data_IF_596291641619
#
_entry.id   IF_596291641619
#
_cell.length_a   1.000
_cell.length_b   1.000
_cell.length_c   1.000
_cell.angle_alpha   90.00
_cell.angle_beta   90.00
_cell.angle_gamma   90.00
#
_symmetry.space_group_name_H-M   'P 1'
#
loop_
_entity.id
_entity.type
_entity.pdbx_description
1 polymer ?
#
# COMPACT_ATOMS: atom_id res chain seq x y z
N UNK A 1 -11.98 -3.43 12.54
CA UNK A 1 -11.41 -3.87 13.33
C UNK A 1 -10.10 -3.32 12.87
N UNK A 2 -9.67 -3.17 11.84
CA UNK A 2 -8.03 -2.60 11.84
C UNK A 2 -7.80 -1.67 12.44
N UNK A 3 -9.08 -0.63 11.53
CA UNK A 3 -8.89 0.83 12.76
C UNK A 3 -8.75 0.95 14.32
N UNK A 4 -9.51 0.40 15.15
CA UNK A 4 -9.16 -0.18 16.14
C UNK A 4 -8.03 -0.72 16.95
N UNK A 5 -7.52 -1.75 16.01
CA UNK A 5 -6.43 -2.03 15.79
C UNK A 5 -4.86 -1.24 15.77
N UNK A 6 -4.88 -0.61 14.80
CA UNK A 6 -4.13 0.94 14.70
C UNK A 6 -4.03 1.61 15.55
N UNK A 7 -5.28 2.13 16.48
CA UNK A 7 -5.55 3.28 17.23
C UNK A 7 -4.84 2.33 18.57
N UNK A 8 -4.60 1.38 18.68
CA UNK A 8 -4.07 0.69 20.08
C UNK A 8 -3.03 1.00 19.61
N UNK A 9 -2.18 0.37 18.70
CA UNK A 9 -0.62 0.10 18.23
C UNK A 9 -0.22 1.49 18.54
N UNK A 10 -0.88 2.52 17.92
CA UNK A 10 -0.30 3.83 17.86
C UNK A 10 -0.08 4.76 19.58
N UNK A 11 -1.26 4.01 20.56
CA UNK A 11 -1.28 4.21 21.69
C UNK A 11 -0.02 3.77 22.56
N UNK A 12 -0.12 2.00 21.94
CA UNK A 12 0.90 1.22 22.75
C UNK A 12 2.77 2.09 22.04
N UNK A 13 2.71 2.31 21.22
CA UNK A 13 3.81 2.81 20.47
C UNK A 13 4.31 4.11 21.44
N UNK A 14 3.52 4.97 22.23
CA UNK A 14 3.99 5.93 22.95
C UNK A 14 4.57 5.76 24.61
N UNK A 15 4.53 4.31 24.42
CA UNK A 15 5.90 4.13 25.69
C UNK A 15 7.29 3.64 25.34
N UNK A 16 6.94 3.70 24.32
CA UNK A 16 8.84 3.60 23.50
C UNK A 16 9.42 4.89 23.84
N UNK A 17 11.06 4.47 24.03
CA UNK A 17 11.22 5.31 24.00
C UNK A 17 11.53 6.46 23.06
N UNK A 18 11.70 7.78 23.10
CA UNK A 18 12.07 8.72 22.06
C UNK A 18 12.40 8.46 20.59
N UNK A 19 13.27 7.88 20.47
CA UNK A 19 13.79 7.11 19.02
C UNK A 19 13.30 6.33 18.80
N UNK A 20 12.79 5.50 19.31
CA UNK A 20 12.58 4.29 18.59
C UNK A 20 10.48 4.53 18.43
N UNK A 21 10.44 5.38 19.43
CA UNK A 21 8.72 5.90 19.27
C UNK A 21 8.43 6.27 18.34
N UNK A 22 10.05 7.64 17.41
CA UNK A 22 9.57 7.94 16.40
C UNK A 22 9.41 7.17 14.71
N UNK A 23 10.54 5.98 15.29
CA UNK A 23 10.84 5.29 14.03
C UNK A 23 8.93 4.55 13.85
N UNK A 24 8.74 4.41 15.17
CA UNK A 24 7.78 2.97 14.76
C UNK A 24 6.76 3.82 14.35
N UNK A 25 6.54 5.31 15.01
CA UNK A 25 5.32 5.82 14.49
C UNK A 25 5.43 6.54 13.37
N UNK A 26 6.50 6.71 12.56
CA UNK A 26 6.32 7.00 10.76
C UNK A 26 6.22 5.50 9.93
N UNK A 27 6.60 4.73 10.60
CA UNK A 27 6.68 3.43 10.05
C UNK A 27 5.25 2.91 9.88
N UNK A 28 4.31 3.21 10.97
CA UNK A 28 2.96 3.20 10.84
C UNK A 28 2.00 3.85 10.47
N UNK A 29 2.73 5.04 10.74
CA UNK A 29 1.52 6.36 9.94
C UNK A 29 1.86 6.09 8.18
N UNK A 30 3.11 5.65 7.88
CA UNK A 30 3.39 5.35 6.65
C UNK A 30 2.40 3.99 6.27
N UNK A 31 2.25 2.93 7.01
CA UNK A 31 1.43 1.50 6.83
C UNK A 31 -0.25 2.36 6.53
N UNK A 32 -0.01 3.28 7.13
CA UNK A 32 -1.77 3.48 7.58
C UNK A 32 -2.25 4.28 6.06
N UNK A 33 -1.23 4.70 5.58
CA UNK A 33 -1.11 5.74 4.61
C UNK A 33 -1.44 4.98 2.79
N UNK A 34 -0.53 3.85 3.26
CA UNK A 34 -0.52 2.46 2.16
C UNK A 34 -1.55 1.64 1.93
N UNK A 35 -2.30 1.56 3.56
CA UNK A 35 -3.82 1.16 3.62
C UNK A 35 -4.78 1.71 3.39
N UNK A 36 -4.74 3.27 3.52
CA UNK A 36 -5.61 3.92 3.12
C UNK A 36 -5.32 3.99 1.49
N UNK A 37 -4.54 4.48 0.97
CA UNK A 37 -4.12 4.49 -0.49
C UNK A 37 -4.87 3.58 -1.64
N UNK A 38 -4.97 2.07 -1.28
CA UNK A 38 -5.28 0.79 -1.26
C UNK A 38 -7.11 1.08 -0.93
N UNK A 39 -7.38 1.08 -0.18
CA UNK A 39 -9.00 1.15 0.14
C UNK A 39 -9.25 2.31 -0.94
N UNK A 40 -9.06 3.74 -1.39
CA UNK A 40 -9.47 4.24 -2.42
C UNK A 40 -9.17 3.64 -3.78
N UNK A 41 -7.96 2.93 -3.99
CA UNK A 41 -8.28 2.42 -5.57
C UNK A 41 -8.61 1.17 -5.60
N UNK A 42 -9.03 0.12 -4.47
CA UNK A 42 -10.33 -0.65 -4.47
C UNK A 42 -11.79 -0.59 -4.66
N UNK A 43 -11.84 -0.28 -2.97
CA UNK A 43 -13.05 0.20 -3.53
C UNK A 43 -14.06 1.40 -3.66
N UNK A 44 -13.32 2.94 -3.94
CA UNK A 44 -13.40 4.13 -4.53
C UNK A 44 -13.54 3.84 -6.01
N UNK A 45 -12.45 3.65 -6.29
CA UNK A 45 -11.82 3.55 -8.09
C UNK A 45 -12.93 1.87 -8.60
N UNK A 46 -12.12 0.89 -8.00
CA UNK A 46 -12.39 -0.32 -8.91
C UNK A 46 -13.68 -1.06 -8.56
N UNK A 47 -14.27 -0.88 -7.73
CA UNK A 47 -15.87 -0.92 -6.81
C UNK A 47 -16.58 -0.01 -7.14
N UNK A 48 -16.20 1.30 -7.45
CA UNK A 48 -17.21 2.56 -7.48
C UNK A 48 -18.31 2.70 -6.17
N UNK A 49 -17.55 2.85 -5.04
CA UNK A 49 -18.67 2.24 -3.44
C UNK A 49 -19.06 3.79 -3.68
N UNK A 50 -20.16 3.94 -2.69
CA UNK A 50 -20.10 5.80 -2.01
C UNK A 50 -19.18 6.02 -1.49
N UNK A 51 -19.15 7.65 -1.59
CA UNK A 51 -18.11 8.10 -1.37
C UNK A 51 -17.71 8.11 0.23
N UNK A 52 -19.47 8.52 0.91
CA UNK A 52 -19.29 8.80 2.65
C UNK A 52 -19.01 6.81 2.68
N UNK A 53 -19.43 5.78 2.26
CA UNK A 53 -19.17 4.55 3.02
C UNK A 53 -17.67 4.32 2.95
N UNK A 54 -17.01 4.57 1.58
CA UNK A 54 -15.26 4.21 1.48
C UNK A 54 -14.67 5.42 2.49
N UNK A 55 -15.33 6.46 2.78
CA UNK A 55 -14.32 7.67 3.90
C UNK A 55 -14.27 6.84 5.30
N UNK A 56 -15.79 5.99 5.96
CA UNK A 56 -15.74 4.99 7.08
C UNK A 56 -14.58 4.30 7.08
N UNK A 57 -14.14 3.58 5.83
CA UNK A 57 -13.14 2.62 5.95
C UNK A 57 -12.23 3.45 6.29
N UNK A 58 -11.48 4.50 5.76
CA UNK A 58 -10.55 5.29 5.84
C UNK A 58 -10.01 4.98 7.66
N UNK A 59 -8.89 4.78 7.88
CA UNK A 59 -8.30 4.98 9.02
C UNK A 59 -8.02 6.42 9.21
N UNK A 60 -8.43 7.04 10.48
CA UNK A 60 -7.66 8.39 10.63
C UNK A 60 -7.29 8.55 11.61
N UNK A 61 -5.87 8.39 10.24
CA UNK A 61 -4.72 8.40 10.91
C UNK A 61 -3.60 8.83 9.88
N UNK A 62 -2.26 9.39 10.15
CA UNK A 62 -1.59 9.29 8.41
C UNK A 62 -2.14 10.81 7.63
N UNK A 63 -0.87 11.14 6.92
CA UNK A 63 -1.02 12.30 5.89
C UNK A 63 -2.43 11.66 4.79
N UNK A 64 -2.65 10.83 4.45
CA UNK A 64 -3.39 10.20 3.22
C UNK A 64 -4.90 10.98 4.11
N UNK A 65 -5.63 10.11 4.98
CA UNK A 65 -6.79 10.68 5.58
C UNK A 65 -7.28 11.98 5.68
N UNK A 66 -5.92 12.68 6.26
CA UNK A 66 -6.28 14.01 7.29
C UNK A 66 -6.00 14.84 5.63
N UNK A 67 -5.70 14.40 4.05
CA UNK A 67 -5.24 15.53 3.41
C UNK A 67 -6.59 15.95 2.50
N UNK A 68 -6.29 17.10 2.06
CA UNK A 68 -7.27 18.14 1.44
C UNK A 68 -7.47 17.55 0.07
N UNK A 69 -6.81 16.61 -0.61
CA UNK A 69 -6.28 16.10 -1.83
C UNK A 69 -7.59 14.79 -1.86
N UNK A 70 -7.46 14.07 -0.53
CA UNK A 70 -8.21 12.88 -0.80
C UNK A 70 -9.83 13.72 -0.51
N UNK A 71 -9.67 14.40 -0.03
CA UNK A 71 -11.21 15.27 0.50
C UNK A 71 -12.34 15.60 -0.93
N UNK A 72 -11.01 15.61 -1.76
CA UNK A 72 -11.17 16.54 -2.99
C UNK A 72 -12.09 15.21 -4.01
N UNK A 73 -10.60 14.33 -4.35
CA UNK A 73 -10.71 12.99 -5.00
C UNK A 73 -12.12 12.53 -4.48
N UNK A 74 -13.03 12.24 -2.66
CA UNK A 74 -14.43 11.34 -2.80
C UNK A 74 -15.44 12.11 -3.29
N UNK A 75 -15.01 13.86 -3.77
CA UNK A 75 -16.25 14.49 -4.30
C UNK A 75 -16.47 14.17 -6.26
N UNK A 76 -15.50 13.45 -6.83
CA UNK A 76 -15.16 13.41 -7.98
C UNK A 76 -16.56 12.66 -8.59
N UNK A 77 -17.05 13.01 -9.56
CA UNK A 77 -18.08 11.97 -10.14
C UNK A 77 -17.08 10.64 -10.81
N UNK A 78 -17.34 9.49 -11.17
CA UNK A 78 -17.12 9.00 -11.83
C UNK A 78 -16.06 8.80 -12.91
N UNK A 79 -16.34 9.40 -13.84
CA UNK A 79 -15.95 10.19 -15.22
C UNK A 79 -14.59 10.69 -14.73
N UNK A 80 -14.46 11.24 -13.92
CA UNK A 80 -13.19 12.46 -13.42
C UNK A 80 -12.53 11.72 -12.96
N UNK A 81 -12.56 10.78 -11.81
CA UNK A 81 -11.78 9.57 -11.24
C UNK A 81 -10.70 9.91 -11.49
N UNK A 82 -8.77 9.63 -11.17
CA UNK A 82 -8.10 9.54 -11.20
C UNK A 82 -7.32 9.11 -10.58
N UNK A 83 -7.17 7.44 -9.74
CA UNK A 83 -6.07 7.09 -8.75
C UNK A 83 -4.55 7.57 -8.75
N UNK A 84 -3.98 7.48 -10.20
CA UNK A 84 -2.93 7.92 -10.27
C UNK A 84 -2.55 8.93 -9.56
N UNK A 85 -3.33 10.16 -10.11
CA UNK A 85 -3.18 11.82 -9.30
C UNK A 85 -2.83 11.70 -7.95
N UNK A 86 -4.06 10.67 -7.01
CA UNK A 86 -3.74 11.06 -5.86
C UNK A 86 -2.69 9.99 -5.45
N UNK A 87 -2.03 9.25 -5.93
CA UNK A 87 -1.21 8.40 -5.49
C UNK A 87 0.67 9.16 -5.55
N UNK A 88 0.47 10.19 -6.74
CA UNK A 88 1.32 11.04 -6.86
C UNK A 88 1.65 12.01 -6.25
N UNK A 89 0.43 12.49 -5.39
CA UNK A 89 0.53 13.48 -4.80
C UNK A 89 0.81 13.29 -2.98
N UNK A 90 1.20 12.14 -2.59
CA UNK A 90 1.73 11.35 -1.81
C UNK A 90 3.08 10.53 -1.93
N UNK A 91 3.25 10.19 -3.26
CA UNK A 91 4.68 9.02 -2.93
C UNK A 91 5.24 10.04 -4.43
N UNK A 92 6.29 10.97 -4.13
CA UNK A 92 6.82 11.70 -4.72
C UNK A 92 8.17 11.14 -5.79
N UNK A 93 8.72 9.58 -5.13
CA UNK A 93 9.64 9.15 -5.76
C UNK A 93 9.59 8.50 -7.03
N UNK A 94 8.99 8.98 -8.39
CA UNK A 94 8.68 8.98 -9.35
C UNK A 94 9.92 8.72 -10.24
N UNK A 95 10.94 7.72 -10.52
CA UNK A 95 11.92 7.67 -10.85
C UNK A 95 11.55 6.57 -12.30
N UNK A 96 9.79 5.99 -11.74
CA UNK A 96 9.19 4.85 -13.07
C UNK A 96 8.04 5.35 -12.94
N UNK A 97 8.12 6.27 -14.15
CA UNK A 97 6.97 6.71 -15.21
C UNK A 97 6.49 5.44 -15.58
N UNK A 98 7.54 4.22 -16.03
CA UNK A 98 7.65 3.70 -16.79
C UNK A 98 6.01 2.20 -16.63
N UNK A 99 6.42 1.94 -15.24
CA UNK A 99 5.37 1.00 -14.91
C UNK A 99 3.21 1.11 -14.41
N UNK A 100 3.41 2.56 -15.05
CA UNK A 100 1.85 3.25 -14.90
C UNK A 100 1.03 3.41 -16.28
N UNK A 101 2.21 3.53 -17.46
CA UNK A 101 2.13 4.14 -18.79
C UNK A 101 1.93 2.86 -19.79
N UNK A 102 2.16 1.83 -19.42
CA UNK A 102 1.31 0.61 -20.61
C UNK A 102 0.49 0.64 -20.92
N UNK A 103 -0.45 1.41 -22.13
CA UNK A 103 -1.52 1.50 -22.20
C UNK A 103 -2.15 0.51 -23.22
N UNK A 104 -1.52 -0.98 -23.07
CA UNK A 104 -2.39 -1.99 -24.16
C UNK A 104 -3.62 -1.87 -24.53
N UNK A 105 -4.62 -1.37 -25.48
CA UNK A 105 -5.62 -1.76 -26.01
C UNK A 105 -6.19 -3.24 -25.69
N UNK A 106 -7.22 -2.73 -24.10
CA UNK A 106 -7.84 -4.10 -23.99
C UNK A 106 -9.43 -3.74 -23.59
N UNK A 107 -10.10 -4.59 -23.64
CA UNK A 107 -11.65 -4.29 -22.66
C UNK A 107 -11.43 -3.39 -21.69
N UNK A 108 -12.72 -2.53 -21.53
CA UNK A 108 -12.63 -1.33 -20.61
C UNK A 108 -12.27 -1.86 -19.12
N UNK A 109 -12.80 -3.00 -18.66
CA UNK A 109 -12.72 -3.87 -17.61
C UNK A 109 -11.75 -4.69 -17.29
N UNK A 110 -11.24 -4.83 -18.10
CA UNK A 110 -9.65 -5.64 -17.83
C UNK A 110 -8.52 -4.38 -17.78
N UNK A 111 -8.69 -2.94 -18.53
CA UNK A 111 -7.83 -2.10 -18.28
C UNK A 111 -7.74 -2.09 -17.09
N UNK A 112 -9.00 -1.49 -16.26
CA UNK A 112 -9.27 -1.57 -14.51
C UNK A 112 -8.84 -2.27 -13.67
N UNK A 113 -8.54 -3.31 -14.29
CA UNK A 113 -8.52 -4.04 -12.99
C UNK A 113 -6.69 -4.18 -13.48
N UNK A 114 -6.14 -4.73 -14.45
CA UNK A 114 -4.80 -4.26 -14.87
C UNK A 114 -3.90 -2.78 -14.30
N UNK A 115 -4.74 -1.95 -14.44
CA UNK A 115 -4.04 -0.40 -13.63
C UNK A 115 -4.55 -0.52 -12.39
N UNK A 116 -5.54 -1.21 -12.00
CA UNK A 116 -5.34 -1.35 -10.07
C UNK A 116 -4.01 -2.23 -9.94
N UNK A 117 -4.33 -3.59 -10.27
CA UNK A 117 -2.95 -4.36 -10.26
C UNK A 117 -1.44 -3.71 -9.65
N UNK A 118 -1.56 -2.36 -10.95
CA UNK A 118 -0.12 -2.08 -11.24
C UNK A 118 0.27 -0.92 -10.05
N UNK A 119 -0.88 -0.85 -9.83
CA UNK A 119 -0.70 0.38 -8.55
C UNK A 119 -0.63 -0.44 -6.94
N UNK A 120 -1.29 -1.42 -6.88
CA UNK A 120 -1.10 -2.40 -6.14
C UNK A 120 0.32 -2.78 -6.20
N UNK A 121 0.74 -3.34 -6.95
CA UNK A 121 2.13 -3.79 -7.23
C UNK A 121 3.14 -2.58 -6.58
N UNK A 122 3.43 -1.35 -7.31
CA UNK A 122 3.77 0.29 -6.79
C UNK A 122 3.23 0.09 -5.31
N UNK A 123 3.00 0.40 -4.57
CA UNK A 123 2.48 0.63 -3.12
C UNK A 123 3.40 -0.35 -2.51
N UNK A 124 3.38 -2.05 -2.87
CA UNK A 124 3.97 -3.15 -2.30
C UNK A 124 5.58 -2.22 -2.93
N UNK A 125 5.87 -2.62 -3.82
CA UNK A 125 7.29 -2.16 -3.88
C UNK A 125 7.96 -0.85 -2.94
N UNK A 126 6.72 0.45 -3.08
CA UNK A 126 6.84 1.22 -2.15
C UNK A 126 7.03 0.90 -0.74
N UNK A 127 6.42 0.04 -0.28
CA UNK A 127 6.61 -0.68 1.04
C UNK A 127 8.03 -1.27 1.47
N UNK A 128 8.11 -2.13 0.81
CA UNK A 128 9.26 -3.02 0.86
C UNK A 128 10.79 -2.13 0.84
N UNK A 129 10.90 -0.64 -0.11
CA UNK A 129 11.78 0.04 0.03
C UNK A 129 12.08 0.72 1.01
N UNK A 130 10.57 0.94 2.03
CA UNK A 130 11.01 1.34 3.50
C UNK A 130 11.51 0.33 4.61
N UNK A 131 10.65 -0.83 4.50
CA UNK A 131 11.71 -1.84 4.98
C UNK A 131 12.73 -1.81 5.03
N UNK A 132 13.54 -2.31 4.00
CA UNK A 132 14.63 -2.37 3.24
C UNK A 132 16.12 -1.19 4.29
N UNK A 133 15.21 -0.06 3.83
CA UNK A 133 15.92 1.30 4.88
C UNK A 133 15.79 0.86 6.16
N UNK A 134 15.15 0.97 6.95
CA UNK A 134 15.09 0.55 8.12
C UNK A 134 16.11 -0.56 8.65
N UNK A 135 16.66 -1.77 7.66
CA UNK A 135 17.84 -2.53 8.05
C UNK A 135 19.12 -1.90 8.11
N UNK A 136 19.14 -0.98 7.20
CA UNK A 136 20.37 0.29 7.29
C UNK A 136 19.99 1.51 8.95
N UNK A 137 19.25 0.91 9.36
CA UNK A 137 19.28 2.16 10.77
C UNK A 137 20.08 1.32 11.69
N UNK A 138 20.01 2.21 12.87
CA UNK A 138 20.96 2.20 14.23
C UNK A 138 20.44 0.52 14.51
N UNK A 139 20.93 -0.22 14.34
CA UNK A 139 21.22 -1.84 15.03
C UNK A 139 20.83 -2.13 16.69
N UNK A 140 20.77 -0.63 17.27
CA UNK A 140 20.09 -0.73 18.53
C UNK A 140 19.12 -0.38 18.80
N UNK A 141 18.30 0.31 17.65
CA UNK A 141 16.74 0.60 17.60
C UNK A 141 15.80 0.09 17.25
N UNK A 142 14.71 -0.15 17.93
CA UNK A 142 13.06 -0.69 16.81
C UNK A 142 12.77 -1.38 15.56
N UNK A 143 14.13 -0.64 14.47
CA UNK A 143 13.88 -0.40 13.29
C UNK A 143 14.20 -1.91 12.65
N UNK A 144 15.42 -2.40 13.23
CA UNK A 144 15.87 -3.60 13.05
C UNK A 144 14.52 -5.06 13.31
N UNK A 145 14.26 -4.66 14.46
CA UNK A 145 13.20 -6.06 14.71
C UNK A 145 11.86 -5.80 13.72
N UNK A 146 11.87 -4.35 13.64
CA UNK A 146 10.42 -4.80 12.23
C UNK A 146 10.86 -4.19 11.23
N UNK A 147 11.61 -4.65 10.68
CA UNK A 147 12.03 -4.84 9.35
C UNK A 147 12.31 -6.52 9.14
N UNK A 148 12.73 -6.84 10.01
CA UNK A 148 12.91 -8.53 10.23
C UNK A 148 11.66 -8.98 10.46
N UNK A 149 10.83 -8.62 11.01
CA UNK A 149 8.97 -8.89 10.58
C UNK A 149 8.46 -8.83 9.59
N UNK A 150 8.61 -7.51 8.90
CA UNK A 150 7.69 -7.08 7.88
C UNK A 150 8.36 -8.06 6.34
N UNK A 151 9.56 -8.36 6.25
CA UNK A 151 10.09 -8.84 5.31
C UNK A 151 10.79 -10.38 5.17
N UNK A 152 10.49 -10.73 6.42
CA UNK A 152 9.90 -12.35 6.76
C UNK A 152 8.73 -13.36 6.67
N UNK A 153 7.35 -11.90 6.75
CA UNK A 153 6.57 -12.40 6.11
C UNK A 153 6.06 -12.04 4.52
N UNK A 154 6.41 -10.73 4.08
CA UNK A 154 6.58 -10.98 2.82
C UNK A 154 7.32 -12.12 2.14
N UNK A 155 8.33 -12.50 2.89
CA UNK A 155 9.03 -13.80 2.24
C UNK A 155 8.42 -14.99 1.93
N UNK A 156 7.72 -15.27 3.46
CA UNK A 156 6.98 -16.27 3.74
C UNK A 156 5.59 -16.44 3.07
N UNK A 157 5.42 -14.92 2.75
CA UNK A 157 3.72 -15.40 1.70
C UNK A 157 4.38 -15.27 -0.03
N UNK A 158 5.77 -14.91 -0.62
CA UNK A 158 6.21 -15.26 -1.36
C UNK A 158 6.30 -16.49 -2.12
N UNK A 159 7.38 -17.21 -0.64
CA UNK A 159 7.47 -18.63 -0.88
C UNK A 159 5.82 -19.39 -0.94
N UNK A 160 5.02 -19.13 -0.08
CA UNK A 160 4.00 -19.91 -0.17
C UNK A 160 2.90 -19.32 -1.84
N UNK A 161 3.30 -18.23 -2.67
CA UNK A 161 2.64 -18.04 -3.74
C UNK A 161 3.47 -19.04 -4.39
N UNK A 162 4.81 -19.05 -4.60
CA UNK A 162 5.48 -20.10 -5.31
C UNK A 162 4.67 -21.37 -5.14
N UNK A 163 4.64 -21.84 -4.01
CA UNK A 163 4.96 -23.44 -3.59
C UNK A 163 3.31 -23.64 -4.36
N UNK A 164 2.31 -22.99 -3.95
CA UNK A 164 0.86 -22.71 -4.46
C UNK A 164 1.11 -23.04 -5.76
N UNK A 165 1.73 -22.25 -6.73
CA UNK A 165 1.58 -22.07 -7.88
C UNK A 165 2.27 -23.23 -8.80
N UNK A 166 3.12 -23.86 -8.11
CA UNK A 166 3.64 -24.93 -8.51
C UNK A 166 2.68 -25.94 -8.21
N UNK A 167 1.98 -26.15 -6.92
CA UNK A 167 1.15 -27.40 -6.45
C UNK A 167 0.05 -27.43 -7.76
N UNK A 168 -0.07 -25.83 -8.02
CA UNK A 168 -1.74 -26.07 -9.17
C UNK A 168 -1.01 -26.52 -10.63
N UNK A 169 0.53 -26.34 -10.80
CA UNK A 169 0.40 -26.76 -12.65
C UNK A 169 0.91 -25.39 -13.06
N UNK A 170 1.27 -23.88 -12.93
CA UNK A 170 1.28 -22.97 -13.36
C UNK A 170 2.74 -22.91 -14.28
N UNK A 171 2.25 -22.09 -15.46
CA UNK A 171 3.61 -21.75 -15.84
C UNK A 171 4.56 -20.94 -14.76
N UNK A 172 5.80 -21.34 -14.86
CA UNK A 172 7.04 -20.38 -14.28
C UNK A 172 6.69 -18.87 -14.85
N UNK A 173 6.65 -18.67 -15.73
CA UNK A 173 6.42 -17.34 -16.22
C UNK A 173 5.00 -16.32 -16.04
N UNK A 174 3.95 -17.29 -15.37
CA UNK A 174 2.69 -17.20 -14.60
C UNK A 174 3.14 -17.22 -13.13
N UNK A 175 3.91 -17.73 -12.69
CA UNK A 175 4.23 -17.63 -11.37
C UNK A 175 5.12 -16.73 -10.48
N UNK A 176 6.08 -15.90 -11.81
CA UNK A 176 6.46 -14.76 -11.82
C UNK A 176 6.07 -13.88 -12.10
N UNK A 177 5.39 -13.58 -13.32
CA UNK A 177 4.18 -12.95 -12.88
C UNK A 177 3.53 -12.19 -12.26
N UNK A 178 3.02 -13.10 -11.17
CA UNK A 178 2.24 -12.39 -10.29
C UNK A 178 3.12 -12.18 -8.74
N UNK A 179 4.42 -12.31 -8.95
CA UNK A 179 5.28 -12.48 -7.86
C UNK A 179 5.88 -10.61 -7.95
N UNK A 180 5.60 -10.14 -9.11
CA UNK A 180 6.29 -9.22 -9.70
C UNK A 180 7.84 -9.65 -10.13
#
# INVERSE_FOLDING_TARGET
LDRVWYLQLIESVGDLGKIDRTIASDVFLFEIDLKNLLTLVRYFWYHQMDAKEVQKLLIPLGKVAQSREVASYLKQKETERNPQNLIHAFITDIADETVLSQRGSVHTDQVEILETLKIETYLDMQRKKVYQRMLTADPFSIALPLAYFFLFKEETSMIKAVLNGKYYGYDEQYIKGVLG
#
